data_IF_615595771168
#
_entry.id   IF_615595771168
#
_cell.length_a   1.000
_cell.length_b   1.000
_cell.length_c   1.000
_cell.angle_alpha   90.00
_cell.angle_beta   90.00
_cell.angle_gamma   90.00
#
_symmetry.space_group_name_H-M   'P 1'
#
loop_
_entity.id
_entity.type
_entity.pdbx_description
1 polymer ?
#
# COMPACT_ATOMS: atom_id res chain seq x y z
N UNK A 1 -18.77 17.47 -1.09
CA UNK A 1 -17.56 17.51 0.05
C UNK A 1 -17.92 18.86 1.04
N UNK A 2 -18.02 18.20 2.17
CA UNK A 2 -18.29 18.99 3.55
C UNK A 2 -17.27 19.98 2.95
N UNK A 3 -17.78 21.64 3.34
CA UNK A 3 -17.14 22.73 3.48
C UNK A 3 -16.73 22.57 4.87
N UNK A 4 -17.95 23.05 6.09
CA UNK A 4 -17.81 23.17 7.16
C UNK A 4 -18.66 22.51 7.98
N UNK A 5 -19.07 22.24 9.21
CA UNK A 5 -19.88 22.07 10.62
C UNK A 5 -20.02 23.20 11.05
N UNK A 6 -21.18 23.44 11.63
CA UNK A 6 -21.65 24.86 12.54
C UNK A 6 -21.91 23.78 14.03
N UNK A 7 -21.84 24.77 14.83
CA UNK A 7 -22.49 24.81 16.57
C UNK A 7 -23.67 23.80 16.26
N UNK A 8 -24.53 24.80 15.81
CA UNK A 8 -25.73 24.67 15.71
C UNK A 8 -26.26 23.33 14.73
N UNK A 9 -25.50 22.67 13.90
CA UNK A 9 -26.01 21.39 13.48
C UNK A 9 -26.12 21.54 12.54
N UNK A 10 -25.85 22.69 11.47
CA UNK A 10 -26.04 22.82 10.23
C UNK A 10 -24.55 22.42 9.50
N UNK A 11 -24.57 21.76 8.19
CA UNK A 11 -23.56 21.09 7.16
C UNK A 11 -23.55 21.91 6.31
N UNK A 12 -22.68 22.74 5.97
CA UNK A 12 -22.32 23.17 4.58
C UNK A 12 -21.40 22.68 3.39
N UNK A 13 -22.40 22.60 2.43
CA UNK A 13 -21.01 21.70 1.16
C UNK A 13 -20.45 22.43 0.59
N UNK A 14 -19.88 21.76 -0.57
CA UNK A 14 -19.09 22.70 -1.34
C UNK A 14 -19.90 23.30 -2.47
N UNK A 15 -20.84 22.90 -2.71
CA UNK A 15 -21.90 23.43 -3.89
C UNK A 15 -22.60 24.83 -3.27
N UNK A 16 -22.74 25.09 -1.96
CA UNK A 16 -23.69 25.95 -1.51
C UNK A 16 -24.79 25.29 -0.99
N UNK A 17 -25.25 23.97 -0.95
CA UNK A 17 -26.01 23.50 -0.18
C UNK A 17 -25.38 23.25 1.28
N UNK A 18 -26.81 23.01 2.06
CA UNK A 18 -26.55 22.71 3.64
C UNK A 18 -28.13 22.07 4.00
N UNK A 19 -27.39 21.33 5.26
CA UNK A 19 -28.51 20.36 5.40
C UNK A 19 -27.82 20.53 7.35
N UNK A 20 -29.08 19.92 8.28
CA UNK A 20 -28.71 19.99 9.48
C UNK A 20 -28.64 18.35 9.69
N UNK A 21 -28.15 18.40 10.47
CA UNK A 21 -27.27 16.69 11.21
C UNK A 21 -26.70 16.09 12.19
N UNK A 22 -27.45 15.54 12.93
CA UNK A 22 -27.07 15.06 14.59
C UNK A 22 -26.06 14.28 14.35
N UNK A 23 -25.41 13.60 13.50
CA UNK A 23 -24.33 13.03 13.59
C UNK A 23 -23.13 13.03 12.33
N UNK A 24 -22.54 13.05 12.28
CA UNK A 24 -21.17 12.98 11.15
C UNK A 24 -20.18 11.64 11.49
N UNK A 25 -20.30 10.90 10.42
CA UNK A 25 -19.60 8.76 10.29
C UNK A 25 -18.52 9.36 9.18
N UNK A 26 -17.44 9.32 9.92
CA UNK A 26 -16.45 9.70 8.63
C UNK A 26 -15.55 8.01 8.08
N UNK A 27 -16.35 7.68 6.83
CA UNK A 27 -15.91 6.40 5.75
C UNK A 27 -14.99 6.85 5.25
N UNK A 28 -13.88 7.51 5.84
CA UNK A 28 -12.49 7.96 4.79
C UNK A 28 -11.27 7.23 4.78
N UNK A 29 -11.62 5.96 4.92
CA UNK A 29 -10.85 4.64 5.20
C UNK A 29 -9.90 4.70 6.00
N UNK A 30 -8.48 4.00 5.85
CA UNK A 30 -7.78 3.62 7.14
C UNK A 30 -6.09 3.71 6.66
N UNK A 31 -5.67 4.03 7.47
CA UNK A 31 -3.79 3.96 7.43
C UNK A 31 -3.33 3.10 7.99
N UNK A 32 -2.37 2.67 7.13
CA UNK A 32 -1.01 1.42 7.52
C UNK A 32 -0.67 1.87 8.97
N UNK A 33 -0.38 1.29 9.51
CA UNK A 33 0.24 1.37 11.08
C UNK A 33 0.66 0.04 11.87
N UNK A 34 1.91 0.10 11.86
CA UNK A 34 2.27 -0.59 12.83
C UNK A 34 3.66 -0.36 14.34
N UNK A 35 2.89 -0.06 15.03
CA UNK A 35 3.05 0.63 16.09
C UNK A 35 4.26 -0.66 16.75
N UNK A 36 4.05 -2.32 16.33
CA UNK A 36 5.15 -2.73 17.02
C UNK A 36 6.55 -2.95 16.37
N UNK A 37 6.51 -2.50 15.15
CA UNK A 37 7.71 -2.82 14.09
C UNK A 37 8.91 -1.50 14.26
N UNK A 38 9.86 -1.85 14.98
CA UNK A 38 11.53 -0.48 14.65
C UNK A 38 12.06 -1.52 13.64
N UNK A 39 12.20 -0.55 12.71
CA UNK A 39 13.28 -1.12 11.77
C UNK A 39 14.04 0.22 11.61
N UNK A 40 14.58 1.09 12.65
CA UNK A 40 15.53 2.36 12.69
C UNK A 40 15.17 3.09 11.01
N UNK A 41 13.79 3.34 10.63
CA UNK A 41 13.69 4.33 9.98
C UNK A 41 13.72 3.27 8.20
N UNK A 42 14.61 2.29 8.67
CA UNK A 42 14.57 1.05 7.12
C UNK A 42 12.95 1.00 6.18
N UNK A 43 11.97 0.75 7.07
CA UNK A 43 10.51 0.81 6.27
C UNK A 43 9.81 2.02 7.07
N UNK A 44 9.23 2.99 6.52
CA UNK A 44 8.18 3.71 7.07
C UNK A 44 6.91 3.70 6.35
N UNK A 45 5.94 4.61 6.87
CA UNK A 45 4.45 4.97 6.60
C UNK A 45 4.86 5.83 6.36
N UNK A 46 4.81 6.92 5.07
CA UNK A 46 4.47 8.26 4.44
C UNK A 46 3.38 8.27 3.56
N UNK A 47 2.42 9.44 3.82
CA UNK A 47 1.32 9.22 3.10
C UNK A 47 0.40 7.84 2.62
N UNK A 48 0.73 7.11 3.64
CA UNK A 48 -0.06 5.50 3.48
C UNK A 48 0.67 4.94 2.41
N UNK A 49 1.79 5.45 1.79
CA UNK A 49 2.97 4.60 1.27
C UNK A 49 3.55 3.38 1.94
N UNK A 50 3.70 2.15 2.89
CA UNK A 50 4.55 1.28 3.49
C UNK A 50 5.77 1.70 2.51
N UNK A 51 7.13 2.01 2.60
CA UNK A 51 8.25 1.86 1.60
C UNK A 51 9.53 1.45 2.72
N UNK A 52 10.90 1.55 1.64
CA UNK A 52 10.83 1.38 0.28
C UNK A 52 10.18 -0.03 0.37
N UNK A 53 9.72 -0.86 -0.65
CA UNK A 53 9.43 -2.44 -0.67
C UNK A 53 9.42 -2.62 -2.26
N UNK A 54 10.29 -3.97 -1.93
CA UNK A 54 10.21 -4.81 -3.80
C UNK A 54 8.69 -5.39 -3.80
N UNK A 55 7.90 -5.10 -4.74
CA UNK A 55 6.85 -5.92 -5.80
C UNK A 55 5.95 -6.10 -3.80
N UNK A 56 5.69 -4.53 -3.33
CA UNK A 56 4.66 -4.75 -2.39
C UNK A 56 5.43 -5.36 -1.14
N UNK A 57 6.41 -6.42 -1.08
CA UNK A 57 6.38 -7.69 0.14
C UNK A 57 7.42 -7.62 0.90
N UNK A 58 8.96 -7.03 -0.27
CA UNK A 58 10.32 -7.42 0.88
C UNK A 58 10.91 -5.66 1.26
N UNK A 59 11.35 -4.84 2.40
CA UNK A 59 12.16 -4.25 2.50
C UNK A 59 13.59 -4.23 1.63
N UNK A 60 13.85 -3.78 0.51
CA UNK A 60 15.22 -4.30 0.34
C UNK A 60 16.55 -4.55 1.13
N UNK A 61 16.55 -3.88 2.06
CA UNK A 61 17.60 -3.74 3.34
C UNK A 61 17.27 -4.55 4.57
N UNK A 62 16.13 -5.52 4.12
CA UNK A 62 15.64 -6.20 5.41
C UNK A 62 15.21 -7.67 4.67
N UNK A 63 15.39 -7.98 3.76
CA UNK A 63 14.95 -8.98 3.00
C UNK A 63 15.84 -10.24 2.79
N UNK A 64 15.37 -11.49 3.05
CA UNK A 64 14.23 -11.92 3.29
C UNK A 64 13.49 -11.98 4.20
N UNK A 65 14.61 -11.49 5.55
CA UNK A 65 13.73 -11.99 7.06
C UNK A 65 12.79 -10.73 7.86
N UNK A 66 12.32 -9.81 7.11
CA UNK A 66 11.22 -9.10 6.58
C UNK A 66 10.23 -9.09 5.52
N UNK A 67 9.35 -9.35 5.31
CA UNK A 67 7.97 -9.29 4.50
C UNK A 67 6.80 -8.98 4.82
N UNK A 68 6.58 -8.26 3.83
CA UNK A 68 4.65 -8.09 4.28
C UNK A 68 4.01 -8.64 3.24
N UNK A 69 2.58 -8.98 3.53
CA UNK A 69 1.58 -9.76 3.00
C UNK A 69 0.58 -9.39 3.29
N UNK A 70 -0.19 -9.08 1.88
CA UNK A 70 -1.78 -8.20 2.10
C UNK A 70 -1.54 -6.88 2.35
N UNK A 71 -0.24 -5.93 1.64
CA UNK A 71 -0.65 -4.83 1.60
C UNK A 71 -1.35 -4.38 0.57
N UNK A 72 -1.29 -4.74 -0.66
CA UNK A 72 -2.28 -4.36 -1.64
C UNK A 72 -3.93 -4.49 -1.88
N UNK A 73 -4.28 -3.16 -1.86
CA UNK A 73 -5.76 -3.17 -2.16
C UNK A 73 -6.70 -3.12 -3.04
N UNK A 74 -8.09 -3.02 -3.51
CA UNK A 74 -8.32 -3.45 -4.24
C UNK A 74 -8.74 -4.68 -5.16
N UNK A 75 -7.91 -5.52 -4.62
CA UNK A 75 -7.82 -6.97 -5.66
C UNK A 75 -8.72 -8.04 -4.40
N UNK A 76 -8.81 -9.21 -5.11
CA UNK A 76 -9.10 -10.59 -4.40
C UNK A 76 -8.24 -10.66 -3.04
N UNK A 77 -8.62 -10.38 -1.57
CA UNK A 77 -7.84 -10.68 -0.85
C UNK A 77 -7.07 -11.84 -0.56
N UNK A 78 -8.07 -12.92 -0.22
CA UNK A 78 -7.77 -14.24 -0.29
C UNK A 78 -6.37 -14.57 -1.11
N UNK A 79 -6.88 -14.74 -2.24
CA UNK A 79 -5.67 -15.08 -3.59
C UNK A 79 -4.20 -14.41 -3.39
N UNK A 80 -4.42 -13.08 -3.44
CA UNK A 80 -3.49 -12.07 -2.82
C UNK A 80 -2.88 -12.76 -2.04
N UNK A 81 -3.11 -12.70 -0.98
CA UNK A 81 -2.59 -13.19 0.29
C UNK A 81 -1.59 -14.38 -0.09
N UNK A 82 -1.93 -15.40 -0.33
CA UNK A 82 -1.97 -16.91 -0.89
C UNK A 82 -0.47 -16.45 -1.70
N UNK A 83 -0.75 -16.14 -2.72
CA UNK A 83 0.22 -16.02 -3.94
C UNK A 83 1.23 -15.21 -3.28
N UNK A 84 1.47 -14.25 -2.34
CA UNK A 84 2.33 -13.25 -1.46
C UNK A 84 2.87 -14.35 -0.60
N UNK A 85 2.12 -15.02 -0.30
CA UNK A 85 2.78 -16.18 1.47
C UNK A 85 3.66 -17.75 0.55
N UNK A 86 3.07 -17.74 -0.38
CA UNK A 86 3.64 -19.03 -1.52
C UNK A 86 5.09 -18.59 -2.01
N UNK A 87 5.38 -17.34 -2.49
CA UNK A 87 6.27 -16.44 -2.99
C UNK A 87 7.45 -16.50 -1.21
N UNK A 88 7.01 -15.88 -0.50
CA UNK A 88 7.71 -15.24 0.36
C UNK A 88 8.27 -16.66 1.12
N UNK A 89 7.66 -17.95 1.15
CA UNK A 89 7.96 -19.64 1.87
C UNK A 89 9.15 -20.07 0.56
N UNK A 90 8.64 -19.70 -0.54
CA UNK A 90 9.71 -20.03 -1.59
C UNK A 90 11.18 -19.46 -1.68
N UNK A 91 10.83 -18.23 -1.37
CA UNK A 91 12.27 -17.35 -0.62
C UNK A 91 13.09 -17.62 0.23
N UNK A 92 12.25 -17.61 1.80
CA UNK A 92 12.59 -18.31 2.77
C UNK A 92 13.31 -19.68 3.07
N UNK A 93 12.61 -20.60 1.91
CA UNK A 93 12.97 -22.22 1.80
C UNK A 93 14.63 -22.03 1.09
N UNK A 94 14.80 -21.50 0.43
CA UNK A 94 16.04 -21.06 -0.46
C UNK A 94 15.70 -21.51 -2.26
N UNK A 95 14.50 -22.18 -2.51
CA UNK A 95 13.90 -22.47 -3.34
C UNK A 95 13.98 -21.59 -4.63
N UNK A 96 13.59 -20.01 -4.38
CA UNK A 96 13.74 -18.87 -5.18
C UNK A 96 14.65 -17.91 -4.60
N UNK A 97 15.63 -16.97 -5.48
CA UNK A 97 16.46 -16.15 -4.74
C UNK A 97 15.74 -15.11 -5.20
N UNK A 98 15.73 -14.15 -4.23
CA UNK A 98 15.78 -12.79 -4.34
C UNK A 98 16.79 -11.95 -5.34
N UNK A 99 16.44 -10.90 -6.12
CA UNK A 99 17.39 -10.09 -6.85
C UNK A 99 18.26 -9.65 -5.53
N UNK A 100 19.81 -8.77 -5.96
CA UNK A 100 20.14 -8.05 -4.75
C UNK A 100 19.72 -6.91 -4.61
N UNK A 101 20.01 -6.27 -2.96
CA UNK A 101 19.21 -5.43 -2.49
C UNK A 101 19.03 -4.25 -3.37
N UNK A 102 20.55 -3.96 -4.44
CA UNK A 102 20.72 -2.78 -5.11
C UNK A 102 19.64 -3.16 -6.18
N UNK A 103 19.47 -3.97 -6.97
CA UNK A 103 18.35 -4.11 -7.68
C UNK A 103 17.18 -4.32 -7.42
N UNK A 104 16.58 -4.27 -6.25
CA UNK A 104 15.38 -4.24 -5.46
C UNK A 104 14.98 -2.79 -5.38
N UNK A 105 16.28 -2.16 -4.29
CA UNK A 105 16.61 -0.68 -4.35
C UNK A 105 15.84 -0.61 -5.76
N UNK A 106 16.61 -0.24 -7.02
CA UNK A 106 16.56 0.16 -8.01
C UNK A 106 14.59 0.25 -9.08
N UNK A 107 14.07 -1.18 -8.41
CA UNK A 107 13.03 -1.76 -9.08
C UNK A 107 11.77 -0.48 -7.96
N UNK A 108 12.14 -0.53 -6.93
CA UNK A 108 11.34 0.10 -5.86
C UNK A 108 11.03 1.61 -6.37
N UNK A 109 12.28 1.74 -6.17
CA UNK A 109 12.54 3.33 -6.78
C UNK A 109 12.04 3.38 -8.04
N UNK A 110 12.49 2.72 -8.98
CA UNK A 110 11.92 3.24 -10.68
C UNK A 110 10.32 2.67 -10.49
N UNK A 111 9.82 2.11 -10.17
CA UNK A 111 7.71 2.41 -9.42
C UNK A 111 7.13 3.32 -8.81
N UNK A 112 8.69 4.09 -8.05
CA UNK A 112 7.90 5.32 -7.57
C UNK A 112 7.79 6.14 -8.36
N UNK A 113 9.26 6.81 -9.17
CA UNK A 113 8.99 7.50 -9.82
C UNK A 113 8.14 7.24 -10.91
N UNK A 114 8.19 6.11 -11.43
CA UNK A 114 6.56 5.90 -12.21
C UNK A 114 5.58 6.67 -12.14
N UNK A 115 5.15 5.96 -10.80
CA UNK A 115 3.58 6.49 -10.00
C UNK A 115 3.82 8.48 -9.88
N UNK A 116 4.98 8.93 -9.95
CA UNK A 116 5.20 10.02 -9.65
C UNK A 116 5.10 10.82 -11.32
N UNK A 117 5.87 9.92 -12.25
CA UNK A 117 5.68 10.88 -13.58
C UNK A 117 3.92 10.85 -13.88
N UNK A 118 3.10 9.48 -13.86
CA UNK A 118 1.30 9.62 -14.04
C UNK A 118 0.98 10.33 -13.24
N UNK A 119 1.35 11.16 -11.93
CA UNK A 119 0.90 11.59 -11.23
C UNK A 119 -0.25 11.04 -10.09
N UNK A 120 -0.18 9.66 -10.15
CA UNK A 120 -0.37 9.00 -8.78
C UNK A 120 -0.57 9.22 -7.85
N UNK A 121 -1.25 9.42 -7.02
CA UNK A 121 -1.13 9.88 -5.67
C UNK A 121 -0.55 8.82 -4.48
N UNK A 122 0.53 9.26 -3.66
CA UNK A 122 1.13 8.52 -2.95
C UNK A 122 0.44 7.40 -1.86
N UNK A 123 -0.65 8.16 -1.37
CA UNK A 123 -1.55 7.18 -0.88
C UNK A 123 -2.27 6.11 -1.01
N UNK A 124 -2.35 6.20 -2.63
CA UNK A 124 -2.86 4.77 -3.66
C UNK A 124 -1.84 3.94 -4.17
N UNK A 125 -0.24 4.01 -3.60
CA UNK A 125 0.69 3.31 -4.11
C UNK A 125 0.61 1.58 -4.29
N UNK A 126 -0.15 1.23 -3.04
CA UNK A 126 -0.82 0.09 -3.19
C UNK A 126 -1.79 -0.75 -3.69
N UNK A 127 -2.34 0.69 -4.39
CA UNK A 127 -3.77 -0.41 -5.44
C UNK A 127 -3.36 -0.60 -6.40
N UNK A 128 -3.67 -2.01 -6.30
CA UNK A 128 -2.86 -2.52 -7.85
C UNK A 128 -4.91 -2.88 -8.51
N UNK A 129 -5.51 -1.29 -8.99
CA UNK A 129 -6.79 -1.66 -9.79
C UNK A 129 -6.46 -2.35 -11.16
N UNK A 130 -5.34 -1.36 -12.24
CA UNK A 130 -5.39 -1.49 -13.20
C UNK A 130 -4.21 -2.95 -13.27
N UNK A 131 -3.09 -3.14 -12.49
CA UNK A 131 -2.22 -4.06 -12.48
C UNK A 131 -2.14 -5.46 -11.94
N UNK A 132 -3.74 -5.68 -11.43
CA UNK A 132 -3.96 -6.98 -10.21
C UNK A 132 -3.46 -8.00 -11.17
N UNK A 133 -4.01 -8.10 -12.16
CA UNK A 133 -3.92 -9.98 -13.13
C UNK A 133 -2.09 -9.44 -12.86
N UNK A 134 -1.49 -8.47 -13.69
CA UNK A 134 0.03 -9.10 -14.17
C UNK A 134 0.50 -9.02 -13.09
N UNK A 135 0.47 -8.49 -11.90
CA UNK A 135 0.80 -8.83 -10.53
C UNK A 135 0.61 -9.96 -10.07
N UNK A 136 -0.49 -10.90 -9.99
CA UNK A 136 -0.85 -12.02 -9.68
C UNK A 136 -0.44 -13.16 -10.44
N UNK A 137 -0.32 -13.05 -11.84
CA UNK A 137 0.38 -13.96 -12.72
C UNK A 137 1.99 -13.77 -12.79
N UNK A 138 2.47 -12.61 -12.29
CA UNK A 138 3.70 -12.37 -11.64
C UNK A 138 4.17 -13.36 -10.71
N UNK A 139 3.05 -13.03 -9.44
CA UNK A 139 3.65 -14.01 -8.14
C UNK A 139 3.45 -15.27 -8.65
N UNK A 140 2.85 -15.90 -9.48
CA UNK A 140 2.54 -17.46 -9.96
C UNK A 140 3.95 -18.02 -10.85
N UNK A 141 4.21 -17.39 -11.65
CA UNK A 141 5.70 -17.60 -12.19
C UNK A 141 6.61 -17.20 -11.84
N UNK A 142 6.62 -16.69 -9.82
CA UNK A 142 7.65 -17.01 -9.08
C UNK A 142 7.77 -17.85 -8.26
#
# INVERSE_FOLDING_TARGET
MIKCAHEDGKVEFLDGSAVYADAIIHCTGYKYHFPFLNTNGKVTVDDNRVGPLYEHVFPPSLAPWLSFVGLPNLTQPALLMELQAKWVAKVLSGKLKLPTEEEMTTSAQGFYQHLDQVGWPKRLTHQLLQDKIDYENWLLLS
#
